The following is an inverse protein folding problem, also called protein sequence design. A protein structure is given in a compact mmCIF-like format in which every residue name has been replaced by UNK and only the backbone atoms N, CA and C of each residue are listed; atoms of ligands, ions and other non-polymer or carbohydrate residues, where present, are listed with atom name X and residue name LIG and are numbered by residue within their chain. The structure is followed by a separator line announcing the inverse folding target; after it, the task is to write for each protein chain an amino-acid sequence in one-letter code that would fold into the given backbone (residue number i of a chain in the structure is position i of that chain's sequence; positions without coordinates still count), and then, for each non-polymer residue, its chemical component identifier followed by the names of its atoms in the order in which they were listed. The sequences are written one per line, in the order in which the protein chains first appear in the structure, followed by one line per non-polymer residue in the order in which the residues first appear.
data_IF_090294580867
#
_entry.id   IF_090294580867
#
_cell.length_a   1.000
_cell.length_b   1.000
_cell.length_c   1.000
_cell.angle_alpha   90.00
_cell.angle_beta   90.00
_cell.angle_gamma   90.00
#
_symmetry.space_group_name_H-M   'P 1'
#
loop_
_entity.id
_entity.type
_entity.pdbx_description
1 polymer ?
#
# COMPACT_ATOMS: atom_id res chain seq x y z
N UNK A 1 0.84 -35.02 -12.91
CA UNK A 1 1.62 -34.09 -13.15
C UNK A 1 3.36 -34.59 -13.38
N UNK A 2 3.96 -34.77 -12.25
CA UNK A 2 4.95 -35.02 -11.70
C UNK A 2 5.35 -36.34 -12.48
N UNK A 3 4.84 -37.30 -11.95
CA UNK A 3 4.38 -38.58 -12.73
C UNK A 3 4.47 -38.92 -14.36
N UNK A 4 3.63 -37.81 -14.64
CA UNK A 4 3.64 -37.81 -16.18
C UNK A 4 4.58 -37.31 -16.90
N UNK A 5 5.11 -36.32 -16.07
CA UNK A 5 6.16 -35.80 -16.51
C UNK A 5 8.15 -36.02 -16.66
N UNK A 6 7.97 -37.26 -15.55
CA UNK A 6 8.61 -38.19 -15.74
C UNK A 6 8.80 -39.39 -16.36
N UNK A 7 7.74 -39.61 -16.68
CA UNK A 7 7.45 -40.85 -18.11
C UNK A 7 7.91 -39.99 -19.22
N UNK A 8 7.39 -38.66 -19.63
CA UNK A 8 7.58 -38.17 -20.75
C UNK A 8 9.39 -38.44 -21.19
N UNK A 9 10.10 -37.82 -19.86
CA UNK A 9 11.49 -37.68 -19.93
C UNK A 9 11.82 -39.25 -19.98
N UNK A 10 11.70 -40.43 -19.19
CA UNK A 10 12.18 -41.23 -19.73
C UNK A 10 11.45 -41.84 -21.43
N UNK A 11 10.99 -41.31 -22.11
CA UNK A 11 10.66 -41.35 -22.89
C UNK A 11 9.98 -42.26 -23.66
N UNK A 12 8.53 -42.34 -22.88
CA UNK A 12 7.72 -42.93 -22.58
C UNK A 12 6.12 -42.58 -22.61
N UNK A 13 5.98 -41.62 -23.73
CA UNK A 13 4.85 -40.42 -23.98
C UNK A 13 2.94 -41.12 -23.99
N UNK A 14 3.48 -42.40 -24.49
CA UNK A 14 2.40 -43.28 -24.66
C UNK A 14 1.67 -42.89 -23.43
N UNK A 15 2.16 -44.25 -22.32
CA UNK A 15 1.85 -44.37 -21.09
C UNK A 15 1.53 -43.03 -19.93
N UNK A 16 2.24 -41.99 -20.53
CA UNK A 16 2.00 -40.87 -19.91
C UNK A 16 0.45 -40.35 -20.04
N UNK A 17 0.71 -40.47 -21.67
CA UNK A 17 -0.88 -40.26 -22.13
C UNK A 17 -2.37 -41.34 -21.66
N UNK A 18 -1.71 -42.85 -21.48
CA UNK A 18 -2.70 -42.92 -20.84
C UNK A 18 -3.20 -42.80 -19.62
N UNK A 19 -2.16 -42.52 -18.72
CA UNK A 19 -1.83 -42.32 -17.19
C UNK A 19 -2.93 -41.05 -17.04
N UNK A 20 -2.73 -39.81 -17.77
CA UNK A 20 -3.59 -39.03 -17.63
C UNK A 20 -4.85 -38.80 -18.09
N UNK A 21 -5.50 -40.06 -19.29
CA UNK A 21 -6.55 -39.98 -19.66
C UNK A 21 -7.10 -40.94 -18.70
N UNK A 22 -6.59 -41.74 -17.94
CA UNK A 22 -7.33 -42.54 -16.44
C UNK A 22 -7.39 -41.57 -15.37
N UNK A 23 -6.12 -40.72 -14.97
CA UNK A 23 -6.88 -39.76 -13.64
C UNK A 23 -7.84 -38.85 -14.35
N UNK A 24 -8.35 -38.72 -15.24
CA UNK A 24 -9.02 -37.63 -15.51
C UNK A 24 -9.17 -36.35 -15.25
N UNK A 25 -7.66 -35.47 -14.87
CA UNK A 25 -7.59 -34.21 -13.93
C UNK A 25 -8.23 -33.37 -14.44
N UNK A 26 -8.71 -32.53 -14.39
CA UNK A 26 -10.04 -31.69 -14.89
C UNK A 26 -9.21 -30.17 -14.26
N UNK A 27 -8.08 -29.73 -14.54
CA UNK A 27 -7.40 -28.81 -14.19
C UNK A 27 -6.03 -28.09 -15.52
N UNK A 28 -5.87 -26.82 -15.16
CA UNK A 28 -5.66 -26.04 -16.27
C UNK A 28 -3.60 -27.13 -16.66
N UNK A 29 -2.89 -27.38 -15.74
CA UNK A 29 -1.73 -27.72 -16.15
C UNK A 29 -2.00 -29.25 -16.64
N UNK A 30 -2.41 -30.08 -16.58
CA UNK A 30 -2.48 -31.39 -16.74
C UNK A 30 -3.38 -31.50 -17.90
N UNK A 31 -4.08 -30.58 -18.33
CA UNK A 31 -4.72 -30.60 -19.46
C UNK A 31 -4.06 -29.99 -20.69
N UNK A 32 -2.98 -29.34 -20.17
CA UNK A 32 -2.00 -28.68 -21.11
C UNK A 32 -0.95 -30.06 -21.54
N UNK A 33 -0.69 -30.71 -20.40
CA UNK A 33 0.44 -31.63 -20.60
C UNK A 33 -0.21 -32.68 -21.69
N UNK A 34 -1.47 -33.25 -21.27
CA UNK A 34 -1.98 -33.99 -22.08
C UNK A 34 -2.44 -33.36 -23.62
N UNK A 35 -2.59 -32.08 -24.24
CA UNK A 35 -2.38 -31.66 -25.07
C UNK A 35 -1.81 -31.57 -25.23
N UNK A 36 -0.26 -31.36 -25.17
CA UNK A 36 1.17 -31.87 -25.51
C UNK A 36 1.73 -32.83 -26.06
N UNK A 37 0.51 -34.12 -25.88
CA UNK A 37 0.76 -35.29 -26.32
C UNK A 37 0.21 -35.59 -27.42
N UNK A 38 -0.59 -34.80 -28.14
CA UNK A 38 -1.19 -34.88 -29.34
C UNK A 38 -0.80 -34.13 -30.63
N UNK A 39 -1.42 -33.88 -31.63
CA UNK A 39 -1.15 -33.34 -33.28
C UNK A 39 -1.95 -32.55 -32.46
N UNK A 40 -1.25 -30.87 -33.11
CA UNK A 40 -1.97 -29.77 -32.94
C UNK A 40 -3.62 -30.03 -33.39
N UNK A 41 -4.08 -30.65 -34.62
CA UNK A 41 -4.94 -31.09 -34.92
C UNK A 41 -6.15 -31.29 -34.01
N UNK A 42 -5.82 -32.02 -33.00
CA UNK A 42 -6.70 -32.96 -32.51
C UNK A 42 -6.51 -32.11 -30.95
N UNK A 43 -5.77 -31.42 -30.34
CA UNK A 43 -5.81 -30.98 -29.07
C UNK A 43 -6.94 -29.69 -28.78
N UNK A 44 -7.17 -29.00 -29.78
CA UNK A 44 -7.90 -28.02 -29.75
C UNK A 44 -8.86 -27.92 -28.58
N UNK A 45 -9.81 -28.71 -27.81
CA UNK A 45 -10.79 -28.92 -26.80
C UNK A 45 -10.23 -28.74 -25.64
N UNK A 46 -9.12 -29.74 -25.79
CA UNK A 46 -8.50 -29.93 -23.85
C UNK A 46 -7.31 -28.23 -23.82
N UNK A 47 -7.21 -27.66 -24.56
CA UNK A 47 -6.86 -26.59 -25.02
C UNK A 47 -7.67 -25.45 -24.14
N UNK A 48 -9.06 -25.22 -25.30
CA UNK A 48 -10.10 -24.33 -24.73
C UNK A 48 -10.42 -24.46 -23.27
N UNK A 49 -10.47 -26.11 -22.56
CA UNK A 49 -10.66 -26.49 -21.49
C UNK A 49 -9.83 -26.17 -20.44
N UNK A 50 -9.13 -26.14 -20.91
CA UNK A 50 -7.51 -25.59 -19.71
C UNK A 50 -7.29 -24.32 -19.57
N UNK A 51 -7.75 -23.32 -20.42
CA UNK A 51 -8.14 -21.80 -19.98
C UNK A 51 -9.61 -21.89 -19.19
N UNK A 52 -10.54 -22.51 -19.76
CA UNK A 52 -12.11 -22.05 -18.70
C UNK A 52 -11.73 -22.66 -17.57
N UNK A 53 -10.97 -23.49 -16.91
CA UNK A 53 -10.93 -24.38 -15.89
C UNK A 53 -9.63 -23.58 -15.30
N UNK A 54 -8.99 -22.39 -15.21
CA UNK A 54 -8.02 -21.97 -14.53
C UNK A 54 -8.52 -20.97 -13.46
N UNK A 55 -9.41 -20.67 -13.17
CA UNK A 55 -9.87 -19.40 -12.27
C UNK A 55 -10.56 -20.44 -11.12
N UNK A 56 -11.09 -21.79 -11.34
CA UNK A 56 -11.19 -22.67 -10.50
C UNK A 56 -9.71 -23.23 -9.47
N UNK A 57 -8.89 -23.26 -9.93
CA UNK A 57 -7.86 -23.41 -9.48
C UNK A 57 -6.55 -23.13 -9.92
N UNK A 58 -6.56 -21.56 -9.49
CA UNK A 58 -4.80 -20.72 -10.10
C UNK A 58 -3.67 -21.55 -9.60
N UNK A 59 -3.47 -22.07 -11.35
CA UNK A 59 -1.63 -22.72 -10.73
C UNK A 59 -1.01 -22.48 -11.70
N UNK A 60 0.19 -21.47 -11.70
CA UNK A 60 1.07 -21.60 -12.28
C UNK A 60 2.55 -22.64 -12.60
N UNK A 61 2.88 -23.04 -13.91
CA UNK A 61 3.85 -23.77 -14.34
C UNK A 61 5.04 -23.49 -13.48
N UNK A 62 5.60 -24.45 -12.99
CA UNK A 62 7.00 -24.48 -12.15
C UNK A 62 7.90 -25.75 -12.31
N UNK A 63 7.62 -26.70 -12.99
CA UNK A 63 8.62 -27.57 -13.54
C UNK A 63 9.41 -27.38 -15.40
N UNK A 64 10.05 -28.18 -15.69
CA UNK A 64 10.82 -27.63 -16.76
C UNK A 64 9.63 -28.70 -17.89
N UNK A 65 8.89 -29.89 -17.22
CA UNK A 65 8.10 -30.88 -18.32
C UNK A 65 7.10 -30.03 -18.55
N UNK A 66 5.98 -29.43 -17.65
CA UNK A 66 5.26 -28.11 -17.60
C UNK A 66 5.55 -27.18 -18.27
N UNK A 67 6.44 -26.60 -18.61
CA UNK A 67 7.35 -25.21 -19.26
C UNK A 67 7.36 -26.17 -20.94
N UNK A 68 7.77 -27.28 -21.14
CA UNK A 68 8.10 -27.49 -22.60
C UNK A 68 6.60 -27.78 -23.22
N UNK A 69 5.67 -28.86 -22.26
CA UNK A 69 4.63 -28.92 -23.02
C UNK A 69 3.79 -27.54 -22.73
N UNK A 70 3.94 -26.28 -22.38
CA UNK A 70 3.24 -25.42 -22.89
C UNK A 70 4.05 -24.72 -23.94
N UNK A 71 5.57 -24.55 -23.97
CA UNK A 71 6.31 -24.15 -25.31
C UNK A 71 5.40 -24.97 -26.58
N UNK A 72 5.31 -26.35 -26.35
CA UNK A 72 4.68 -27.14 -27.64
C UNK A 72 3.32 -26.43 -28.21
N UNK A 73 2.60 -25.66 -27.27
CA UNK A 73 1.60 -25.01 -27.79
C UNK A 73 0.96 -23.74 -28.33
N UNK A 74 2.28 -23.48 -29.32
CA UNK A 74 2.43 -22.53 -30.06
C UNK A 74 1.21 -21.36 -30.77
N UNK A 75 0.09 -22.26 -30.21
CA UNK A 75 -1.81 -21.52 -30.96
C UNK A 75 -2.10 -21.16 -29.84
N UNK A 76 -1.78 -21.31 -28.42
CA UNK A 76 -2.80 -20.81 -27.34
C UNK A 76 -1.83 -19.86 -26.78
N UNK A 77 -2.52 -18.54 -26.48
CA UNK A 77 -2.62 -17.25 -26.15
C UNK A 77 -2.05 -17.06 -24.59
N UNK A 78 -3.06 -18.25 -23.52
CA UNK A 78 -3.07 -18.41 -22.71
C UNK A 78 -1.93 -18.61 -21.88
N UNK A 79 -1.50 -19.89 -22.97
CA UNK A 79 0.04 -20.96 -23.18
C UNK A 79 1.15 -19.92 -22.72
N UNK A 80 1.06 -19.26 -23.56
CA UNK A 80 2.46 -17.81 -23.81
C UNK A 80 2.21 -17.03 -22.51
N UNK A 81 0.91 -16.69 -21.97
CA UNK A 81 0.71 -15.64 -20.37
C UNK A 81 1.44 -16.74 -19.32
N UNK A 82 0.91 -18.28 -19.56
CA UNK A 82 1.86 -19.08 -18.51
C UNK A 82 3.03 -19.22 -18.88
N UNK A 83 3.30 -19.26 -19.90
CA UNK A 83 5.04 -19.14 -19.76
C UNK A 83 5.62 -18.24 -19.35
N UNK A 84 5.10 -16.85 -19.97
CA UNK A 84 5.85 -15.21 -19.59
C UNK A 84 5.66 -15.27 -18.03
N UNK A 85 4.56 -15.38 -17.33
CA UNK A 85 4.71 -15.69 -15.55
C UNK A 85 5.82 -16.45 -15.09
N UNK A 86 5.87 -17.50 -15.66
CA UNK A 86 7.27 -18.52 -15.14
C UNK A 86 8.73 -17.37 -15.54
N UNK A 87 8.65 -17.25 -17.06
CA UNK A 87 10.15 -16.36 -17.40
C UNK A 87 10.28 -15.13 -16.81
N UNK A 88 9.51 -14.78 -16.48
CA UNK A 88 9.17 -13.44 -15.40
C UNK A 88 10.07 -13.92 -13.75
N UNK A 89 9.24 -14.71 -13.46
CA UNK A 89 9.91 -15.31 -12.27
C UNK A 89 11.25 -15.64 -12.08
N UNK A 90 11.79 -16.10 -13.13
CA UNK A 90 12.78 -16.60 -13.09
C UNK A 90 14.26 -15.27 -13.79
N UNK A 91 13.37 -14.34 -13.77
CA UNK A 91 14.19 -12.70 -14.42
C UNK A 91 14.41 -12.97 -15.58
N UNK A 92 14.12 -13.53 -16.75
CA UNK A 92 14.16 -13.48 -18.44
C UNK A 92 13.19 -13.32 -18.26
N UNK A 93 13.42 -11.70 -18.49
CA UNK A 93 12.84 -10.16 -18.49
C UNK A 93 12.78 -10.09 -19.83
N UNK A 94 13.85 -10.71 -21.06
CA UNK A 94 12.94 -10.06 -22.29
C UNK A 94 12.42 -11.15 -23.09
N UNK A 95 12.55 -12.71 -22.34
CA UNK A 95 11.68 -13.74 -23.24
C UNK A 95 10.33 -13.31 -22.10
N UNK A 96 10.37 -13.20 -21.18
CA UNK A 96 8.59 -13.17 -20.60
C UNK A 96 7.85 -11.99 -21.55
N UNK A 97 8.14 -11.04 -21.36
CA UNK A 97 7.66 -9.45 -22.50
C UNK A 97 7.75 -10.39 -23.92
N UNK A 98 8.21 -10.93 -24.81
CA UNK A 98 8.04 -11.08 -25.92
C UNK A 98 6.71 -12.05 -26.03
N UNK A 99 7.34 -13.26 -24.84
CA UNK A 99 5.75 -13.69 -24.97
C UNK A 99 4.14 -12.86 -24.45
N UNK A 100 4.54 -12.13 -23.66
CA UNK A 100 2.98 -11.64 -23.27
C UNK A 100 2.79 -10.34 -24.47
N UNK A 101 3.56 -10.13 -24.88
CA UNK A 101 3.55 -9.26 -26.63
C UNK A 101 2.75 -9.75 -27.42
N UNK A 102 3.35 -11.06 -27.29
CA UNK A 102 2.98 -12.27 -28.50
C UNK A 102 1.65 -12.61 -27.80
N UNK A 103 1.07 -12.58 -26.42
CA UNK A 103 -0.09 -13.06 -25.80
C UNK A 103 -1.03 -12.75 -26.05
N UNK A 104 -0.69 -10.56 -26.34
CA UNK A 104 -1.47 -9.59 -26.10
C UNK A 104 -2.07 -9.24 -27.56
N UNK A 105 -1.14 -9.35 -28.39
CA UNK A 105 -1.12 -10.05 -30.37
C UNK A 105 -1.90 -10.79 -30.41
N UNK A 106 -2.07 -11.95 -30.23
CA UNK A 106 -3.51 -12.81 -30.28
C UNK A 106 -4.85 -12.86 -29.68
N UNK A 107 -4.49 -12.32 -28.67
CA UNK A 107 -5.86 -12.02 -27.45
C UNK A 107 -5.71 -10.78 -27.06
N UNK A 108 -6.16 -9.65 -27.77
CA UNK A 108 -6.15 -8.51 -27.48
C UNK A 108 -7.36 -8.08 -26.14
N UNK A 109 -7.80 -8.38 -25.74
CA UNK A 109 -8.97 -8.62 -24.72
C UNK A 109 -8.31 -9.12 -23.79
N UNK A 110 -7.82 -9.84 -23.85
CA UNK A 110 -6.79 -10.76 -21.93
C UNK A 110 -5.75 -9.08 -21.51
N UNK A 111 -6.86 -8.91 -20.26
CA UNK A 111 -6.34 -7.90 -19.67
C UNK A 111 -5.18 -8.09 -18.67
N UNK A 112 -5.04 -9.66 -18.02
CA UNK A 112 -3.48 -9.80 -17.39
C UNK A 112 -2.84 -9.61 -18.43
N UNK A 113 -2.27 -10.09 -19.35
CA UNK A 113 -1.39 -10.15 -20.82
C UNK A 113 -0.86 -8.36 -20.61
N UNK A 114 -1.89 -7.62 -20.38
CA UNK A 114 -1.43 -5.97 -20.75
C UNK A 114 -1.00 -5.63 -18.93
N UNK A 115 -1.48 -6.53 -18.25
CA UNK A 115 -0.89 -6.31 -16.85
C UNK A 115 0.30 -6.66 -16.52
N UNK A 116 0.67 -7.52 -17.26
CA UNK A 116 2.09 -8.43 -16.98
C UNK A 116 3.14 -7.17 -17.84
N UNK A 117 2.84 -6.48 -19.08
CA UNK A 117 3.53 -5.47 -19.58
C UNK A 117 4.04 -4.13 -18.51
N UNK A 118 2.71 -4.06 -18.28
CA UNK A 118 2.68 -2.76 -17.10
C UNK A 118 3.61 -3.32 -15.88
N UNK A 119 3.23 -4.06 -15.66
CA UNK A 119 4.28 -4.31 -14.44
C UNK A 119 6.09 -4.13 -14.67
N UNK A 120 6.50 -4.71 -15.92
CA UNK A 120 7.75 -4.30 -16.52
C UNK A 120 7.80 -2.73 -16.94
N UNK A 121 7.39 -2.65 -17.62
CA UNK A 121 7.51 -1.48 -18.02
C UNK A 121 8.03 -0.41 -16.62
N UNK A 122 7.16 -0.14 -15.51
CA UNK A 122 7.49 0.24 -14.59
C UNK A 122 8.44 -0.45 -13.63
N UNK A 123 8.46 -1.51 -13.04
CA UNK A 123 9.48 -2.11 -12.74
C UNK A 123 11.02 -2.52 -13.08
N UNK A 124 11.05 -2.19 -14.44
CA UNK A 124 12.25 -2.41 -14.98
C UNK A 124 12.74 -1.37 -16.01
N UNK A 125 11.25 -0.77 -16.55
CA UNK A 125 12.16 0.26 -17.64
C UNK A 125 11.53 1.37 -17.24
N UNK A 126 11.56 1.86 -15.78
CA UNK A 126 10.88 3.19 -14.82
C UNK A 126 10.07 3.85 -16.02
N UNK A 127 8.97 3.42 -16.85
CA UNK A 127 8.74 4.11 -17.73
C UNK A 127 6.94 4.35 -17.07
N UNK A 128 6.76 5.60 -16.84
CA UNK A 128 5.59 5.63 -16.40
C UNK A 128 3.87 5.63 -17.14
N UNK A 129 4.58 6.32 -18.13
CA UNK A 129 3.52 6.40 -19.48
C UNK A 129 3.14 5.13 -20.42
N UNK A 130 4.04 4.41 -20.37
CA UNK A 130 3.87 2.83 -21.02
C UNK A 130 3.39 1.73 -20.07
N UNK A 131 3.72 1.98 -18.56
CA UNK A 131 2.87 1.49 -17.40
C UNK A 131 1.46 2.03 -17.80
N UNK A 132 1.49 3.24 -17.56
CA UNK A 132 -0.17 3.67 -17.20
C UNK A 132 -0.64 2.99 -18.53
N UNK A 133 -0.62 2.99 -19.67
CA UNK A 133 -1.60 2.70 -21.13
C UNK A 133 -1.73 1.63 -20.95
N UNK A 134 -0.70 0.40 -20.23
CA UNK A 134 -0.68 -0.66 -20.21
C UNK A 134 -1.88 -1.30 -18.98
N UNK A 135 -1.54 -0.52 -18.03
CA UNK A 135 -2.92 -0.68 -17.00
C UNK A 135 -4.32 -0.10 -17.56
N UNK A 136 -4.72 1.14 -17.84
CA UNK A 136 -5.52 1.76 -18.15
C UNK A 136 -6.01 0.89 -19.46
N UNK A 137 -5.59 0.30 -19.75
CA UNK A 137 -5.47 -0.60 -21.18
C UNK A 137 -6.31 -1.96 -20.44
N UNK A 138 -5.60 -2.45 -20.09
CA UNK A 138 -5.81 -3.68 -18.66
C UNK A 138 -7.60 -3.46 -18.03
N UNK A 139 -7.36 -2.43 -17.48
CA UNK A 139 -8.91 -1.77 -16.70
C UNK A 139 -9.95 -1.86 -17.66
N UNK A 140 -9.76 -1.26 -18.81
CA UNK A 140 -10.73 -1.18 -19.81
C UNK A 140 -10.95 -2.25 -20.17
N UNK A 141 -10.56 -3.10 -20.37
CA UNK A 141 -10.82 -5.06 -20.68
C UNK A 141 -11.85 -5.50 -19.64
N UNK A 142 -10.82 -5.34 -18.05
CA UNK A 142 -11.55 -5.67 -17.37
C UNK A 142 -11.86 -4.69 -15.43
N UNK A 143 -13.03 -3.75 -15.93
CA UNK A 143 -13.31 -3.05 -14.72
C UNK A 143 -14.29 -3.32 -13.71
N UNK A 144 -14.40 -4.37 -13.42
CA UNK A 144 -14.66 -4.89 -12.21
C UNK A 144 -13.93 -5.60 -11.52
N UNK A 145 -12.34 -5.52 -12.15
CA UNK A 145 -11.11 -6.16 -11.30
C UNK A 145 -10.62 -5.07 -10.42
N UNK A 146 -10.80 -4.80 -9.43
CA UNK A 146 -10.39 -4.13 -8.21
C UNK A 146 -8.80 -4.15 -8.17
N UNK A 147 -8.32 -5.19 -8.23
CA UNK A 147 -6.71 -5.29 -8.02
C UNK A 147 -6.16 -4.42 -9.70
N UNK A 148 -6.74 -4.16 -10.73
CA UNK A 148 -6.29 -3.41 -11.91
C UNK A 148 -6.40 -2.00 -11.76
N UNK A 149 -7.75 -1.35 -10.88
CA UNK A 149 -7.92 0.13 -10.38
C UNK A 149 -6.60 0.19 -9.34
N UNK A 150 -6.65 -0.69 -8.81
CA UNK A 150 -5.42 -0.67 -7.63
C UNK A 150 -4.02 -0.61 -7.55
N UNK A 151 -3.84 -1.47 -8.71
CA UNK A 151 -2.01 -1.03 -9.43
C UNK A 151 -2.31 0.37 -9.93
N UNK A 152 -3.52 0.89 -10.77
CA UNK A 152 -3.32 1.89 -10.92
C UNK A 152 -3.25 3.44 -10.70
N UNK A 153 -3.62 3.10 -9.75
CA UNK A 153 -3.93 4.13 -8.09
C UNK A 153 -2.47 4.09 -8.27
N UNK A 154 -2.11 2.96 -7.60
CA UNK A 154 -0.49 2.76 -6.48
C UNK A 154 0.48 3.36 -7.78
N UNK A 155 0.51 2.82 -9.16
CA UNK A 155 1.05 3.73 -10.65
C UNK A 155 0.90 5.10 -10.49
N UNK A 156 -0.02 6.23 -10.07
CA UNK A 156 -0.07 6.98 -9.98
C UNK A 156 0.57 8.04 -8.38
N UNK A 157 0.34 6.96 -7.42
CA UNK A 157 0.85 7.18 -5.70
C UNK A 157 2.19 7.48 -6.42
N UNK A 158 3.05 6.45 -6.75
CA UNK A 158 4.64 6.06 -6.63
C UNK A 158 5.02 7.19 -7.98
N UNK A 159 4.25 7.99 -8.70
CA UNK A 159 4.98 9.20 -10.16
C UNK A 159 4.47 10.21 -9.14
N UNK A 160 3.93 10.85 -8.16
CA UNK A 160 3.70 11.45 -7.35
C UNK A 160 2.58 12.15 -7.88
N UNK A 161 1.37 11.59 -8.76
CA UNK A 161 0.34 12.24 -9.51
C UNK A 161 -0.67 13.14 -7.99
N UNK A 162 -1.34 14.04 -8.17
CA UNK A 162 -2.16 15.08 -6.97
C UNK A 162 -3.41 14.22 -6.74
N UNK A 163 -3.89 14.67 -4.60
CA UNK A 163 -4.43 13.81 -4.75
C UNK A 163 -6.19 14.20 -5.52
N UNK A 164 -6.08 14.85 -6.08
CA UNK A 164 -7.18 15.50 -6.77
C UNK A 164 -7.19 14.71 -7.70
N UNK A 165 -6.38 14.48 -8.83
CA UNK A 165 -6.22 13.81 -9.76
C UNK A 165 -6.20 12.20 -9.44
N UNK A 166 -6.27 11.78 -8.73
CA UNK A 166 -6.31 10.07 -7.91
C UNK A 166 -7.10 10.19 -7.80
N UNK A 167 -7.78 11.14 -6.67
CA UNK A 167 -9.49 10.73 -5.79
C UNK A 167 -10.79 10.59 -7.00
N UNK A 168 -10.25 11.81 -8.25
CA UNK A 168 -11.34 11.69 -9.44
C UNK A 168 -11.41 10.32 -9.92
N UNK A 169 -10.51 9.24 -9.96
CA UNK A 169 -10.45 8.07 -10.83
C UNK A 169 -11.15 7.27 -9.69
N UNK A 170 -11.12 7.48 -8.05
CA UNK A 170 -11.12 6.45 -7.44
C UNK A 170 -12.96 6.53 -7.24
N UNK A 171 -13.43 7.51 -7.41
CA UNK A 171 -14.58 8.45 -7.11
C UNK A 171 -15.73 8.08 -8.36
N UNK A 172 -14.66 8.02 -9.83
CA UNK A 172 -15.57 7.59 -10.55
C UNK A 172 -16.10 6.29 -10.43
N UNK A 173 -15.18 5.37 -9.71
CA UNK A 173 -15.00 3.80 -9.94
C UNK A 173 -14.97 3.31 -8.00
N UNK A 174 -16.02 4.20 -7.52
CA UNK A 174 -16.12 3.98 -6.47
C UNK A 174 -16.54 2.58 -5.91
N UNK A 175 -17.30 2.13 -6.60
CA UNK A 175 -18.14 0.54 -6.38
C UNK A 175 -17.04 -0.30 -5.93
N UNK A 176 -16.13 -0.26 -6.96
CA UNK A 176 -15.02 -1.32 -7.42
C UNK A 176 -14.08 -0.90 -6.57
N UNK A 177 -13.53 0.68 -6.25
CA UNK A 177 -12.78 1.17 -5.00
C UNK A 177 -13.02 -0.09 -3.77
N UNK A 178 -14.41 -0.03 -3.48
CA UNK A 178 -14.78 -0.38 -2.15
C UNK A 178 -14.57 -1.90 -1.85
N UNK A 179 -14.39 -2.45 -3.12
CA UNK A 179 -14.32 -4.24 -2.79
C UNK A 179 -13.26 -4.75 -2.24
N UNK A 180 -12.12 -3.78 -2.26
CA UNK A 180 -11.00 -4.44 -1.40
C UNK A 180 -10.37 -2.84 -0.76
N UNK A 181 -9.81 -3.73 0.34
CA UNK A 181 -9.42 -3.24 1.93
C UNK A 181 -8.05 -1.67 1.69
N UNK A 182 -7.23 -2.70 0.89
CA UNK A 182 -6.20 -1.54 0.03
C UNK A 182 -6.65 -0.67 -0.28
N UNK A 183 -7.63 -0.97 -1.42
CA UNK A 183 -8.08 0.17 -2.22
C UNK A 183 -8.53 1.10 -1.44
N UNK A 184 -9.53 0.12 -0.51
CA UNK A 184 -10.80 1.47 0.27
C UNK A 184 -9.72 2.67 1.26
N UNK A 185 -8.31 1.87 1.65
CA UNK A 185 -7.53 2.62 2.36
C UNK A 185 -6.89 4.07 2.45
N UNK A 186 -6.92 3.55 0.44
CA UNK A 186 -6.25 4.79 -0.38
C UNK A 186 -7.27 6.06 -0.67
N UNK A 187 -8.93 5.74 -0.94
CA UNK A 187 -9.78 6.55 -1.12
C UNK A 187 -9.88 7.40 0.07
N UNK A 188 -9.87 6.27 1.94
CA UNK A 188 -9.93 7.21 2.47
C UNK A 188 -8.88 8.44 2.95
N UNK A 189 -8.17 7.97 2.70
CA UNK A 189 -6.63 9.46 2.52
C UNK A 189 -6.98 10.02 1.68
N UNK A 190 -7.22 9.99 0.37
CA UNK A 190 -7.81 10.43 -0.71
C UNK A 190 -8.80 11.86 -0.07
N UNK A 191 -9.90 11.18 0.64
CA UNK A 191 -10.68 11.92 1.07
C UNK A 191 -10.50 13.41 1.70
N UNK A 192 -9.60 12.65 3.03
CA UNK A 192 -9.24 13.55 4.04
C UNK A 192 -8.40 14.31 3.61
N UNK A 193 -7.16 13.83 2.36
CA UNK A 193 -6.48 15.66 1.98
C UNK A 193 -7.17 16.32 1.26
N UNK A 194 -8.62 15.94 0.71
CA UNK A 194 -9.43 16.80 -0.07
C UNK A 194 -10.47 17.81 0.91
N UNK A 195 -10.36 17.55 2.13
CA UNK A 195 -11.20 17.20 3.23
C UNK A 195 -12.72 17.18 3.13
N UNK A 196 -12.33 15.77 2.76
CA UNK A 196 -14.18 15.06 2.86
C UNK A 196 -13.79 14.62 3.62
N UNK A 197 -13.36 14.79 5.21
CA UNK A 197 -13.74 13.87 6.04
C UNK A 197 -14.86 12.92 6.21
N UNK A 198 -15.95 13.80 6.33
CA UNK A 198 -17.53 12.67 6.72
C UNK A 198 -17.21 11.67 5.46
N UNK A 199 -17.52 11.65 4.52
CA UNK A 199 -17.69 10.58 3.52
C UNK A 199 -16.32 9.23 4.06
N UNK A 200 -15.57 9.84 4.28
CA UNK A 200 -14.33 8.74 4.89
C UNK A 200 -15.22 8.17 6.56
N UNK A 201 -15.80 8.91 7.19
CA UNK A 201 -16.34 8.23 8.65
C UNK A 201 -17.57 7.25 8.10
N UNK A 202 -18.24 7.47 6.81
CA UNK A 202 -19.38 6.70 6.51
C UNK A 202 -18.78 5.54 6.23
N UNK A 203 -17.84 5.11 5.56
CA UNK A 203 -17.39 4.10 5.25
C UNK A 203 -16.63 3.69 5.95
N UNK A 204 -16.07 4.03 7.21
CA UNK A 204 -15.23 3.60 8.22
C UNK A 204 -16.36 3.05 9.13
N UNK A 205 -17.43 3.46 9.59
CA UNK A 205 -18.67 3.37 10.48
C UNK A 205 -19.25 2.03 9.89
N UNK A 206 -19.46 2.05 8.51
CA UNK A 206 -20.52 1.02 7.97
C UNK A 206 -19.77 -0.49 7.14
N UNK A 207 -18.53 -0.71 6.52
CA UNK A 207 -17.85 -1.14 5.72
C UNK A 207 -17.23 -2.40 6.93
N UNK A 208 -17.47 -3.36 6.74
CA UNK A 208 -17.07 -4.99 7.19
C UNK A 208 -15.77 -4.95 6.72
N UNK A 209 -14.80 -4.67 7.29
CA UNK A 209 -13.35 -4.83 7.05
C UNK A 209 -12.39 -6.22 7.34
N UNK A 210 -11.57 -6.75 6.22
CA UNK A 210 -10.64 -8.01 6.61
C UNK A 210 -9.25 -7.73 6.33
N UNK A 211 -8.44 -7.44 6.84
CA UNK A 211 -7.36 -6.94 6.78
C UNK A 211 -6.52 -8.42 6.82
N UNK A 212 -5.57 -8.08 5.43
CA UNK A 212 -5.09 -9.72 5.06
C UNK A 212 -3.55 -9.57 5.83
N UNK A 213 -2.98 -9.72 5.62
CA UNK A 213 -1.10 -10.23 5.50
C UNK A 213 -0.36 -9.08 4.54
N UNK A 214 0.11 -7.71 5.06
CA UNK A 214 0.20 -6.59 4.46
C UNK A 214 -0.12 -5.62 4.52
N UNK A 215 -2.14 -6.03 5.21
CA UNK A 215 -2.70 -4.70 5.44
C UNK A 215 -2.67 -4.12 6.64
N UNK A 216 -2.06 -5.16 7.37
CA UNK A 216 -1.78 -4.04 9.19
C UNK A 216 -1.72 -2.93 9.31
N UNK A 217 -2.71 -2.03 10.01
CA UNK A 217 -2.55 -0.72 10.25
C UNK A 217 -2.87 0.33 8.99
N UNK A 218 -3.18 -0.33 8.05
CA UNK A 218 -3.52 0.48 7.32
C UNK A 218 -5.04 1.14 7.24
N UNK A 219 -6.23 0.48 7.81
CA UNK A 219 -7.38 0.98 7.91
C UNK A 219 -7.48 1.85 9.22
N UNK A 220 -7.20 1.24 10.38
CA UNK A 220 -7.18 1.55 11.54
C UNK A 220 -6.60 2.93 11.32
N UNK A 221 -4.80 3.31 10.66
CA UNK A 221 -4.23 4.42 10.43
C UNK A 221 -5.76 5.68 9.70
N UNK A 222 -6.23 4.97 8.94
CA UNK A 222 -7.32 5.82 8.19
C UNK A 222 -8.48 6.12 9.78
N UNK A 223 -8.63 5.29 10.14
CA UNK A 223 -9.82 5.56 11.34
C UNK A 223 -8.96 7.07 12.17
N UNK A 224 -8.26 6.78 12.81
CA UNK A 224 -7.29 7.27 13.68
C UNK A 224 -7.08 8.88 13.07
N UNK A 225 -7.30 8.78 11.80
CA UNK A 225 -6.98 10.06 11.18
C UNK A 225 -8.05 10.78 10.95
N UNK A 226 -8.99 10.22 10.90
CA UNK A 226 -10.30 10.54 10.63
C UNK A 226 -11.14 11.00 11.97
N UNK A 227 -10.91 10.66 13.03
CA UNK A 227 -11.30 10.97 14.73
C UNK A 227 -10.67 12.28 14.64
N UNK A 228 -9.32 12.36 14.23
CA UNK A 228 -8.21 13.44 14.67
C UNK A 228 -8.81 14.74 13.36
N UNK A 229 -9.17 14.61 12.19
CA UNK A 229 -9.63 15.61 11.52
C UNK A 229 -10.54 16.05 12.03
N UNK A 230 -12.31 15.46 12.39
CA UNK A 230 -13.22 15.43 12.90
C UNK A 230 -12.84 16.34 14.27
N UNK A 231 -12.51 15.89 14.89
CA UNK A 231 -11.78 16.39 16.56
C UNK A 231 -11.63 17.55 16.30
N UNK A 232 -10.31 17.89 15.22
CA UNK A 232 -10.27 19.06 14.62
C UNK A 232 -11.11 20.45 14.39
N UNK A 233 -12.09 20.19 13.76
CA UNK A 233 -13.15 20.80 13.27
C UNK A 233 -13.85 20.93 14.17
N UNK A 234 -14.40 20.17 15.35
CA UNK A 234 -14.83 20.90 16.07
C UNK A 234 -14.07 21.62 17.45
N UNK A 235 -13.17 21.45 17.41
CA UNK A 235 -12.41 22.43 18.52
C UNK A 235 -12.14 23.55 17.69
N UNK A 236 -12.41 24.00 16.46
CA UNK A 236 -12.25 25.49 15.52
C UNK A 236 -13.39 25.87 15.85
N UNK A 237 -14.65 25.00 15.32
CA UNK A 237 -16.49 25.64 15.95
C UNK A 237 -16.48 25.84 17.42
N UNK A 238 -14.74 25.65 18.31
CA UNK A 238 -15.32 26.13 19.75
C UNK A 238 -16.49 25.07 20.52
N UNK A 239 -16.13 23.44 20.01
CA UNK A 239 -16.96 22.71 20.31
C UNK A 239 -16.19 21.64 21.31
N UNK A 240 -15.26 21.76 22.09
CA UNK A 240 -14.24 21.18 22.60
C UNK A 240 -14.87 19.73 23.27
N UNK A 241 -16.24 19.41 23.75
CA UNK A 241 -16.51 18.19 24.20
C UNK A 241 -17.14 16.98 23.19
N UNK A 242 -17.48 17.59 22.17
CA UNK A 242 -17.56 17.06 20.77
C UNK A 242 -16.34 16.00 20.41
N UNK A 243 -15.62 16.99 20.10
CA UNK A 243 -14.04 17.07 19.61
C UNK A 243 -13.45 15.67 20.95
N UNK A 244 -13.69 16.07 22.27
CA UNK A 244 -13.01 14.86 23.03
C UNK A 244 -13.77 13.46 22.61
N UNK A 245 -15.06 13.51 22.91
CA UNK A 245 -16.03 12.23 22.48
C UNK A 245 -15.02 11.56 21.11
N UNK A 246 -14.86 12.22 20.12
CA UNK A 246 -13.97 11.74 18.88
C UNK A 246 -12.84 11.08 19.20
N UNK A 247 -11.97 11.90 19.85
CA UNK A 247 -10.58 11.56 20.69
C UNK A 247 -10.58 10.54 21.26
N UNK A 248 -11.63 9.97 22.03
CA UNK A 248 -12.35 9.33 22.98
C UNK A 248 -12.08 7.57 22.29
N UNK A 249 -13.07 8.19 21.15
CA UNK A 249 -13.27 6.99 20.18
C UNK A 249 -12.33 6.35 19.36
N UNK A 250 -11.51 6.99 19.52
CA UNK A 250 -10.02 7.32 18.61
C UNK A 250 -9.34 5.96 19.06
N UNK A 251 -9.42 5.79 19.99
CA UNK A 251 -8.92 4.99 21.38
C UNK A 251 -9.38 3.44 21.10
N UNK A 252 -10.44 3.51 20.61
CA UNK A 252 -11.17 1.86 20.71
C UNK A 252 -11.63 1.60 19.34
N UNK A 253 -11.12 0.65 18.53
CA UNK A 253 -11.40 0.43 17.10
C UNK A 253 -13.03 -0.59 17.22
N UNK A 254 -13.31 -0.41 16.34
CA UNK A 254 -15.01 -0.91 16.38
C UNK A 254 -14.51 -1.84 15.38
N UNK A 255 -15.37 -3.33 15.91
CA UNK A 255 -15.24 -4.07 15.45
C UNK A 255 -15.69 -4.47 14.09
N UNK A 256 -15.78 -3.98 12.82
CA UNK A 256 -15.87 -3.62 11.76
C UNK A 256 -14.86 -3.30 11.17
N UNK A 257 -13.52 -2.84 11.91
CA UNK A 257 -12.25 -2.80 11.40
C UNK A 257 -11.79 -4.09 11.42
N UNK A 258 -11.99 -4.89 12.27
CA UNK A 258 -11.61 -6.61 12.51
C UNK A 258 -9.81 -6.64 12.62
N UNK A 259 -9.20 -5.56 13.11
CA UNK A 259 -7.78 -4.90 13.50
C UNK A 259 -7.48 -4.70 14.89
N UNK A 260 -7.32 -5.05 15.96
CA UNK A 260 -6.69 -4.92 17.27
C UNK A 260 -5.79 -4.15 17.52
N UNK A 261 -5.81 -3.29 18.73
CA UNK A 261 -4.73 -1.91 19.02
C UNK A 261 -3.47 -3.09 19.65
N UNK A 262 -2.12 -2.29 19.42
CA UNK A 262 -0.72 -3.20 19.58
C UNK A 262 -0.50 -3.06 20.98
N UNK A 263 0.13 -3.46 22.04
CA UNK A 263 0.33 -3.81 22.91
C UNK A 263 1.57 -2.63 23.14
N UNK A 264 1.33 -1.20 23.84
CA UNK A 264 2.81 -0.46 23.61
C UNK A 264 2.24 0.33 22.82
N UNK A 265 1.32 1.10 21.93
CA UNK A 265 1.05 2.55 21.55
C UNK A 265 0.36 3.11 22.39
N UNK A 266 1.48 4.03 22.74
CA UNK A 266 1.50 5.42 23.06
C UNK A 266 0.28 6.35 22.96
N UNK A 267 -0.06 6.99 21.77
CA UNK A 267 -1.13 7.65 21.49
C UNK A 267 -0.73 9.01 21.26
N UNK A 268 0.33 9.34 21.52
CA UNK A 268 0.73 10.67 21.40
C UNK A 268 -0.13 11.77 20.95
N UNK A 269 -0.48 12.05 19.79
CA UNK A 269 -1.03 12.88 18.89
C UNK A 269 -3.05 12.96 19.86
N UNK A 270 -3.40 11.82 19.94
CA UNK A 270 -4.90 11.80 20.54
C UNK A 270 -4.97 12.41 22.22
N UNK A 271 -3.51 11.71 22.68
CA UNK A 271 -3.24 12.26 24.14
C UNK A 271 -3.66 14.23 24.07
N UNK A 272 -2.24 14.40 23.15
CA UNK A 272 -1.94 15.80 23.26
C UNK A 272 -3.67 16.31 22.42
N UNK A 273 -4.07 15.80 21.98
CA UNK A 273 -5.55 17.18 21.43
C UNK A 273 -6.37 16.18 22.86
N UNK A 274 -6.41 15.62 23.36
CA UNK A 274 -7.53 15.69 24.39
C UNK A 274 -7.16 16.39 25.49
N UNK A 275 -6.10 16.92 26.06
CA UNK A 275 -5.31 17.86 26.58
C UNK A 275 -5.72 19.80 26.15
N UNK A 276 -5.86 19.64 24.17
CA UNK A 276 -6.20 21.02 24.28
C UNK A 276 -7.72 20.91 24.69
N UNK A 277 -8.68 20.01 24.06
CA UNK A 277 -10.06 20.03 24.43
C UNK A 277 -10.49 20.11 25.50
N UNK A 278 -9.62 19.36 26.95
CA UNK A 278 -9.62 19.66 28.59
C UNK A 278 -9.15 21.28 29.03
N UNK A 279 -7.98 21.46 28.38
CA UNK A 279 -7.75 23.18 28.53
C UNK A 279 -9.05 24.46 27.90
N UNK A 280 -9.54 23.93 26.76
CA UNK A 280 -10.56 24.98 26.37
C UNK A 280 -11.69 24.74 26.96
N UNK A 281 -12.08 23.41 27.58
CA UNK A 281 -12.77 23.35 29.12
C UNK A 281 -12.67 24.09 29.91
N UNK A 282 -12.09 24.11 30.26
CA UNK A 282 -11.13 24.78 32.15
C UNK A 282 -11.21 23.40 32.90
N UNK A 283 -10.76 22.83 32.51
CA UNK A 283 -10.01 21.28 33.10
C UNK A 283 -8.68 20.88 33.04
N UNK A 284 -8.14 21.91 33.92
CA UNK A 284 -6.52 21.94 34.16
C UNK A 284 -6.00 20.63 34.54
N UNK A 285 -7.15 19.91 35.38
CA UNK A 285 -6.38 18.68 35.98
C UNK A 285 -6.33 17.37 34.76
N UNK A 286 -7.37 17.63 34.09
CA UNK A 286 -7.64 16.48 33.18
C UNK A 286 -6.57 16.81 31.83
N UNK A 287 -6.45 17.95 31.50
CA UNK A 287 -5.23 18.69 30.78
C UNK A 287 -3.69 18.33 31.07
N UNK A 288 -3.69 18.14 32.24
CA UNK A 288 -2.20 18.08 32.71
C UNK A 288 -1.91 16.19 32.77
N UNK A 289 -3.34 15.07 32.84
CA UNK A 289 -3.35 14.12 32.91
C UNK A 289 -2.79 13.80 31.19
N UNK A 290 -3.80 14.38 30.50
CA UNK A 290 -3.33 14.07 28.89
C UNK A 290 -2.15 14.18 28.63
N UNK A 291 -1.09 15.57 28.68
CA UNK A 291 -0.50 15.96 28.33
C UNK A 291 1.04 15.36 28.86
N UNK A 292 1.18 14.51 30.14
CA UNK A 292 2.07 13.40 30.58
C UNK A 292 1.57 12.18 30.11
N UNK A 293 0.80 11.94 29.24
CA UNK A 293 0.05 10.63 28.74
C UNK A 293 0.81 10.86 27.19
N UNK A 294 0.98 12.21 26.78
CA UNK A 294 1.16 12.58 25.62
C UNK A 294 2.85 12.70 25.21
N UNK A 295 3.40 12.74 26.50
CA UNK A 295 5.49 13.01 26.67
C UNK A 295 5.05 11.43 26.46
N UNK A 296 4.73 10.76 26.69
CA UNK A 296 5.34 9.02 27.16
C UNK A 296 5.91 8.93 26.01
N UNK A 297 6.97 7.22 25.58
CA UNK A 297 7.03 6.08 24.75
C UNK A 297 8.93 6.45 24.38
N UNK A 298 8.77 5.69 23.60
CA UNK A 298 10.15 5.42 22.73
C UNK A 298 10.24 7.14 22.41
N UNK A 299 11.71 7.26 22.10
CA UNK A 299 12.67 8.61 21.48
C UNK A 299 13.37 7.89 20.33
N UNK A 300 13.09 6.84 20.04
CA UNK A 300 14.18 6.35 19.06
C UNK A 300 13.57 6.63 17.60
N UNK A 301 14.29 7.04 16.52
CA UNK A 301 14.20 7.09 15.11
C UNK A 301 14.70 5.98 14.61
N UNK A 302 13.81 4.43 14.16
CA UNK A 302 14.41 3.50 13.57
C UNK A 302 14.47 3.88 11.56
N UNK A 303 15.59 3.82 11.12
CA UNK A 303 15.47 4.04 9.74
C UNK A 303 14.15 3.36 9.31
N UNK A 304 14.62 2.57 9.09
CA UNK A 304 13.12 1.09 8.67
C UNK A 304 12.15 1.21 9.79
N UNK A 305 11.00 1.29 9.09
CA UNK A 305 9.99 1.29 9.62
C UNK A 305 9.13 -0.13 9.60
N UNK A 306 8.42 -1.04 10.95
CA UNK A 306 7.52 -1.83 10.51
C UNK A 306 6.26 -1.97 11.50
N UNK A 307 5.43 -2.32 11.22
CA UNK A 307 4.26 -2.20 11.07
C UNK A 307 3.67 -2.12 12.46
N UNK A 308 4.24 -2.83 13.80
CA UNK A 308 4.39 -2.21 14.81
C UNK A 308 4.95 -1.43 15.56
N UNK A 309 5.67 -0.29 14.93
CA UNK A 309 6.76 0.29 15.74
C UNK A 309 5.59 1.54 15.93
N UNK A 310 6.12 2.68 16.14
CA UNK A 310 5.16 4.14 16.92
C UNK A 310 5.64 4.33 15.48
N UNK A 311 4.28 5.36 15.10
CA UNK A 311 4.37 6.73 14.25
C UNK A 311 5.49 8.25 14.71
N UNK A 312 6.35 8.11 13.38
CA UNK A 312 7.81 9.05 13.76
C UNK A 312 6.90 10.53 14.44
N UNK A 313 6.05 10.71 13.88
CA UNK A 313 5.17 11.76 14.66
C UNK A 313 4.47 11.81 16.27
N UNK A 314 4.60 10.84 16.63
CA UNK A 314 4.36 11.23 18.15
C UNK A 314 5.28 11.58 18.75
N UNK A 315 6.68 11.79 17.97
CA UNK A 315 7.92 12.28 18.56
C UNK A 315 7.81 13.93 18.54
N UNK A 316 7.37 14.57 17.47
CA UNK A 316 6.69 15.63 17.50
C UNK A 316 5.34 15.83 18.30
N UNK A 317 4.41 15.11 18.74
CA UNK A 317 3.09 14.97 20.15
C UNK A 317 4.14 15.26 21.18
N UNK A 318 4.88 14.29 21.83
CA UNK A 318 5.95 14.24 22.83
C UNK A 318 6.33 15.69 22.92
N UNK A 319 7.58 16.45 22.10
CA UNK A 319 7.78 17.27 22.34
C UNK A 319 6.79 18.61 22.46
N UNK A 320 6.00 18.75 21.55
CA UNK A 320 4.75 19.66 22.42
C UNK A 320 4.24 19.53 23.46
N UNK A 321 4.29 18.43 23.66
CA UNK A 321 3.55 18.17 25.08
C UNK A 321 4.52 18.32 26.38
N UNK A 322 5.47 18.16 26.15
CA UNK A 322 6.70 18.26 27.06
C UNK A 322 6.70 19.85 27.31
N UNK A 323 6.72 21.04 26.30
CA UNK A 323 6.59 22.27 26.13
C UNK A 323 5.41 22.69 26.96
N UNK A 324 4.11 22.13 26.25
CA UNK A 324 3.28 22.44 27.66
C UNK A 324 3.18 22.09 28.91
N UNK A 325 4.41 21.08 29.27
CA UNK A 325 4.31 21.10 30.86
C UNK A 325 5.03 21.70 31.11
N UNK A 326 6.01 22.74 30.38
CA UNK A 326 7.00 23.66 31.21
C UNK A 326 8.42 22.92 30.94
N UNK A 327 8.73 21.62 30.74
CA UNK A 327 9.75 20.82 30.04
C UNK A 327 10.56 21.23 29.03
N UNK A 328 10.77 22.81 28.87
CA UNK A 328 11.21 23.38 27.59
C UNK A 328 12.59 23.12 27.09
N UNK A 329 13.74 22.93 27.93
CA UNK A 329 15.07 22.36 27.67
C UNK A 329 15.03 20.51 26.98
N UNK A 330 13.88 19.91 27.59
CA UNK A 330 13.95 18.63 27.27
C UNK A 330 12.92 18.45 25.56
N UNK A 331 12.04 19.11 25.50
CA UNK A 331 11.25 19.77 24.26
C UNK A 331 12.47 20.06 22.95
N UNK A 332 13.12 20.82 23.49
CA UNK A 332 14.10 21.28 22.40
C UNK A 332 15.29 20.37 22.35
N UNK A 333 15.79 19.87 23.03
CA UNK A 333 16.64 18.89 22.88
C UNK A 333 16.11 17.88 22.19
N UNK A 334 15.12 17.32 22.17
CA UNK A 334 14.17 16.14 21.48
C UNK A 334 14.34 16.75 19.89
N UNK A 335 13.73 18.05 19.98
CA UNK A 335 13.45 18.57 18.48
C UNK A 335 15.01 18.78 17.77
N UNK A 336 16.01 19.01 18.41
CA UNK A 336 17.11 19.32 18.12
C UNK A 336 17.98 18.25 17.60
N UNK A 337 17.63 16.73 18.38
CA UNK A 337 18.17 15.69 17.86
C UNK A 337 17.31 14.91 16.80
N UNK A 338 16.04 15.21 16.75
CA UNK A 338 15.75 15.05 15.36
C UNK A 338 15.77 15.81 14.12
N UNK A 339 16.07 17.17 14.42
CA UNK A 339 16.84 17.58 13.25
C UNK A 339 18.10 17.29 13.01
N UNK A 340 19.09 16.85 14.20
CA UNK A 340 20.48 16.05 13.79
C UNK A 340 20.41 15.01 13.02
N UNK A 341 19.56 14.26 13.21
CA UNK A 341 19.18 12.81 12.85
C UNK A 341 18.69 12.64 11.48
N UNK A 342 17.63 13.82 10.84
CA UNK A 342 17.18 14.02 9.26
C UNK A 342 18.51 14.35 8.82
N UNK A 343 19.72 15.42 9.31
CA UNK A 343 20.37 15.59 8.30
C UNK A 343 21.68 15.05 8.58
N UNK A 344 22.19 14.29 9.38
CA UNK A 344 22.77 12.89 9.23
C UNK A 344 22.14 11.58 8.26
N UNK A 345 21.26 11.77 8.31
CA UNK A 345 20.56 10.36 7.24
C UNK A 345 19.99 10.48 6.06
N UNK A 346 19.75 12.23 5.67
CA UNK A 346 19.54 12.55 4.21
C UNK A 346 20.94 12.48 3.32
N UNK A 347 21.89 12.03 3.87
CA UNK A 347 23.60 11.89 3.47
C UNK A 347 24.03 10.52 2.94
N UNK A 348 23.02 9.58 3.84
CA UNK A 348 23.64 7.57 4.05
C UNK A 348 22.55 7.20 2.67
N UNK A 349 22.61 6.51 1.75
CA UNK A 349 22.18 5.52 1.01
C UNK A 349 21.12 4.48 2.31
N UNK A 350 20.29 3.90 1.93
CA UNK A 350 19.92 2.69 3.11
C UNK A 350 19.94 1.51 2.03
N UNK A 351 19.95 0.09 2.72
CA UNK A 351 19.40 -0.98 2.17
C UNK A 351 18.70 -1.48 2.05
N UNK A 352 17.69 -2.98 1.63
CA UNK A 352 16.65 -3.14 2.08
C UNK A 352 16.99 -3.99 3.78
N UNK A 353 16.60 -3.65 4.42
CA UNK A 353 16.52 -4.88 5.71
C UNK A 353 16.50 -6.66 5.60
N UNK A 354 17.73 -7.17 5.63
CA UNK A 354 17.81 -8.69 5.48
C UNK A 354 16.68 -9.04 6.50
N UNK A 355 16.50 -9.00 8.19
CA UNK A 355 15.61 -9.62 8.61
C UNK A 355 14.07 -8.54 8.42
N UNK A 356 14.05 -7.63 7.66
CA UNK A 356 12.28 -7.04 7.23
C UNK A 356 11.55 -8.42 6.93
N UNK A 357 10.93 -9.26 7.87
CA UNK A 357 9.60 -9.69 7.53
C UNK A 357 8.86 -9.05 6.67
N UNK A 358 8.68 -7.92 6.79
CA UNK A 358 7.55 -7.22 5.66
C UNK A 358 7.80 -6.81 5.00
N UNK A 359 9.14 -6.90 4.35
CA UNK A 359 10.03 -6.50 3.47
C UNK A 359 10.03 -7.78 2.07
N UNK A 360 9.92 -7.66 0.77
CA UNK A 360 9.16 -6.58 0.31
C UNK A 360 7.43 -6.28 0.37
N UNK A 361 7.12 -5.44 0.50
CA UNK A 361 5.38 -5.21 0.66
C UNK A 361 4.72 -6.28 -0.68
N UNK A 362 3.84 -6.76 -0.11
CA UNK A 362 3.19 -7.37 -1.31
C UNK A 362 2.76 -7.38 -2.87
N UNK A 363 3.55 -5.97 -3.37
CA UNK A 363 2.54 -4.92 -4.26
C UNK A 363 3.69 -5.62 -5.54
N UNK A 364 2.82 -5.62 -6.74
CA UNK A 364 2.94 -5.60 -8.52
C UNK A 364 3.92 -4.66 -8.67
N UNK A 365 3.74 -3.21 -7.98
CA UNK A 365 4.57 -1.91 -8.86
C UNK A 365 5.86 -1.99 -7.24
N UNK A 366 7.07 -1.75 -7.32
CA UNK A 366 8.08 -1.51 -6.66
C UNK A 366 8.30 0.16 -6.74
N UNK A 367 8.44 0.47 -5.50
CA UNK A 367 8.56 1.74 -4.79
C UNK A 367 10.13 1.91 -4.66
N UNK A 368 10.57 3.06 -4.48
CA UNK A 368 11.58 2.95 -4.57
C UNK A 368 12.40 3.69 -3.19
N UNK A 369 13.12 2.86 -3.04
CA UNK A 369 13.40 2.81 -1.42
C UNK A 369 14.49 4.26 -0.64
N UNK A 370 15.39 4.25 -2.12
CA UNK A 370 16.20 5.51 -1.43
C UNK A 370 14.95 6.93 -1.63
N UNK A 371 14.13 6.94 -2.17
CA UNK A 371 12.55 8.24 -2.46
C UNK A 371 12.54 7.76 -0.79
N UNK A 372 11.81 6.74 -1.00
CA UNK A 372 10.98 6.72 0.77
C UNK A 372 11.87 7.28 1.97
N UNK A 373 13.77 6.62 1.70
CA UNK A 373 14.01 7.37 2.56
C UNK A 373 14.15 8.54 2.84
N UNK A 374 14.08 9.32 1.43
CA UNK A 374 14.26 10.79 1.54
C UNK A 374 12.76 11.31 2.20
N UNK A 375 11.74 10.69 1.66
CA UNK A 375 10.58 11.01 2.10
C UNK A 375 10.01 11.18 3.50
N UNK A 376 11.30 10.32 3.96
CA UNK A 376 11.31 9.82 5.85
C UNK A 376 12.12 11.14 6.44
N UNK A 377 13.06 11.58 6.24
CA UNK A 377 14.02 12.64 6.23
C UNK A 377 13.81 14.08 6.00
N UNK A 378 12.60 14.00 5.21
CA UNK A 378 11.89 15.48 5.37
C UNK A 378 10.73 15.53 6.32
N UNK A 379 10.01 14.35 5.96
CA UNK A 379 9.24 14.22 7.56
C UNK A 379 9.93 14.75 8.36
N UNK A 380 10.92 14.35 9.30
CA UNK A 380 11.40 14.42 10.29
C UNK A 380 11.84 15.84 10.70
N UNK A 381 12.82 16.23 9.21
CA UNK A 381 13.08 17.60 9.19
C UNK A 381 12.07 18.96 9.54
N UNK A 382 10.74 18.48 8.28
CA UNK A 382 9.66 19.39 8.92
C UNK A 382 9.24 19.58 10.13
N UNK A 383 9.23 18.05 10.88
CA UNK A 383 8.28 18.16 12.06
C UNK A 383 9.43 19.05 12.92
N UNK A 384 10.96 18.75 13.00
CA UNK A 384 11.71 18.94 14.29
C UNK A 384 11.59 20.62 13.78
N UNK A 385 11.82 21.10 12.41
CA UNK A 385 11.75 22.08 12.53
C UNK A 385 10.71 23.03 13.13
N UNK A 386 9.24 22.32 13.05
CA UNK A 386 8.39 23.25 13.44
C UNK A 386 8.24 23.03 14.56
N UNK A 387 8.55 22.06 15.70
CA UNK A 387 9.09 22.33 17.10
C UNK A 387 9.75 22.95 17.47
N UNK A 388 11.07 23.70 17.00
CA UNK A 388 11.94 24.41 17.10
C UNK A 388 11.45 25.61 16.68
N UNK A 389 10.61 26.08 16.47
CA UNK A 389 9.87 27.28 15.91
C UNK A 389 10.36 28.15 14.38
N UNK A 390 10.91 27.22 14.27
CA UNK A 390 11.89 27.44 12.28
C UNK A 390 11.13 27.43 11.44
N UNK A 391 10.17 28.50 11.19
CA UNK A 391 8.78 28.29 10.21
C UNK A 391 9.48 28.50 9.05
N UNK A 392 10.01 28.69 8.82
CA UNK A 392 10.59 29.34 7.41
C UNK A 392 10.84 28.01 6.52
N UNK A 393 12.22 27.02 7.74
CA UNK A 393 12.53 25.80 7.14
C UNK A 393 11.53 24.68 7.60
N UNK A 394 10.57 24.95 8.15
CA UNK A 394 9.23 23.62 8.01
C UNK A 394 8.53 23.95 7.03
N UNK A 395 8.25 25.25 6.43
CA UNK A 395 7.46 25.19 5.10
C UNK A 395 8.43 24.74 4.28
N UNK A 396 9.55 25.08 4.25
CA UNK A 396 10.70 24.52 2.85
C UNK A 396 10.73 23.01 2.80
N UNK A 397 10.79 22.32 3.94
CA UNK A 397 10.47 20.88 4.26
C UNK A 397 9.49 20.25 3.60
N UNK A 398 7.91 21.31 4.35
CA UNK A 398 7.00 20.42 3.63
C UNK A 398 7.04 20.64 2.29
N UNK A 399 7.21 21.61 1.14
CA UNK A 399 7.03 21.60 0.62
C UNK A 399 7.97 20.83 -0.92
N UNK A 400 9.15 20.61 -0.36
CA UNK A 400 9.96 19.32 -0.93
C UNK A 400 9.30 18.14 -0.89
N UNK A 401 8.61 17.77 0.18
CA UNK A 401 8.09 16.72 1.17
C UNK A 401 7.03 17.06 -0.09
N UNK A 402 5.91 17.30 -0.21
CA UNK A 402 5.16 17.61 -0.74
C UNK A 402 4.94 17.46 -2.49
N UNK A 403 5.91 17.96 -2.96
CA UNK A 403 6.62 17.93 -4.32
C UNK A 403 6.63 16.24 -4.67
N UNK A 404 7.43 15.58 -4.17
CA UNK A 404 7.61 14.25 -4.12
C UNK A 404 6.68 13.02 -3.91
N UNK A 405 6.04 13.45 -2.84
CA UNK A 405 4.83 12.64 -2.49
C UNK A 405 3.63 13.34 -1.87
N UNK A 406 2.68 14.12 -2.69
CA UNK A 406 1.53 14.98 -2.60
C UNK A 406 0.80 14.28 -1.32
N UNK A 407 0.51 12.96 -0.95
CA UNK A 407 -0.24 12.18 -0.28
C UNK A 407 0.82 11.51 0.92
N UNK A 408 1.77 12.20 1.34
CA UNK A 408 2.38 11.62 2.39
C UNK A 408 2.06 11.86 3.29
N UNK A 409 2.19 10.63 5.08
CA UNK A 409 1.59 10.60 5.70
C UNK A 409 0.80 11.80 6.43
N UNK A 410 -0.69 11.41 6.97
CA UNK A 410 -1.07 12.43 7.93
C UNK A 410 -1.17 14.12 7.44
N UNK A 411 -0.71 14.03 6.00
CA UNK A 411 -0.95 14.99 5.28
C UNK A 411 -1.88 16.40 5.43
N UNK A 412 -3.13 15.69 5.88
CA UNK A 412 -4.07 16.44 5.79
C UNK A 412 -4.21 16.91 6.75
N UNK A 413 -3.98 16.21 7.79
CA UNK A 413 -3.90 16.72 9.50
C UNK A 413 -2.43 17.98 10.20
N UNK A 414 -1.63 17.77 9.60
CA UNK A 414 -0.63 18.45 9.28
C UNK A 414 -1.00 19.82 9.16
N UNK A 415 -1.55 20.35 7.59
CA UNK A 415 -1.61 21.09 6.65
C UNK A 415 -2.46 21.74 8.07
N UNK A 416 -3.85 21.58 7.83
CA UNK A 416 -4.85 21.87 8.67
C UNK A 416 -4.68 22.57 9.97
N UNK A 417 -3.63 21.61 11.40
CA UNK A 417 -4.08 22.08 12.48
C UNK A 417 -2.43 23.02 12.63
N UNK A 418 -1.45 23.04 11.59
CA UNK A 418 0.16 23.40 12.42
C UNK A 418 -0.28 24.90 12.77
N UNK A 419 -1.31 26.06 12.02
CA UNK A 419 -1.20 27.63 12.28
C UNK A 419 -1.77 27.39 13.49
N UNK A 420 -2.71 26.64 14.07
CA UNK A 420 -2.89 26.64 15.62
C UNK A 420 -1.75 26.27 16.35
N UNK A 421 -1.23 25.08 16.23
CA UNK A 421 0.28 24.76 16.66
C UNK A 421 1.49 25.83 17.05
N UNK A 422 1.52 26.41 16.14
CA UNK A 422 2.73 27.46 16.22
C UNK A 422 2.43 28.55 17.26
N UNK A 423 0.98 28.36 17.66
CA UNK A 423 1.09 29.40 18.80
C UNK A 423 1.07 29.02 20.49
N UNK A 424 1.47 27.68 20.36
CA UNK A 424 2.42 26.76 21.27
C UNK A 424 3.87 27.05 21.10
N UNK A 425 4.36 27.03 19.72
CA UNK A 425 5.49 26.87 19.96
C UNK A 425 6.36 28.31 20.50
N UNK A 426 5.66 29.18 19.33
CA UNK A 426 6.01 30.60 19.84
C UNK A 426 5.64 31.24 21.00
#
# INVERSE_FOLDING_TARGET
LMTAGQLINWGMPTLAAEMLNALDCQRTLPLYLQASLLPKAERGELVAKAIDVFPQFVRFPNTLEEVAALESIEECWFARHLLACFYYNKRSYNKAIALWQRCVEMSPEFADGWRGLAIHAWNKQHDYELAARYLDNAYQLAPQDARLLFERDLLDKLSGATPEKRLARLENNQEIALKRDDMTAELLNLWHLTGQADKAADILATRKFHPWEGGEGKVTSQFILNQLLRAWQHLDARQPQQASELLHAALHYPENLSEGRLPGQTDNDIWFWQAICANAQGDETEAMRCLRLAATGDRTINIHSYYNDQPVDYLFWQGMALRLLGEQQTAQQLFSEMKQWAQEMAKTSIEADFFAVSQPDLLSLYGDLQQQHKEKCLMVAMLASAGLGEVAQYESARAELTAINPAWPKAALFTTVMPFIFNYVH
#
